data_IF_365744320174
#
_entry.id   IF_365744320174
#
_cell.length_a   1.000
_cell.length_b   1.000
_cell.length_c   1.000
_cell.angle_alpha   90.00
_cell.angle_beta   90.00
_cell.angle_gamma   90.00
#
_symmetry.space_group_name_H-M   'P 1'
#
loop_
_entity.id
_entity.type
_entity.pdbx_description
1 polymer ?
#
# COMPACT_ATOMS: atom_id res chain seq x y z
N UNK A 1 -15.92 -51.92 1.38
CA UNK A 1 -16.30 -50.70 0.68
C UNK A 1 -15.62 -49.91 -0.22
N UNK A 2 -15.65 -49.82 -1.51
CA UNK A 2 -14.41 -49.70 -2.76
C UNK A 2 -14.21 -48.08 -2.25
N UNK A 3 -13.14 -47.44 -2.27
CA UNK A 3 -12.79 -46.05 -2.71
C UNK A 3 -12.66 -45.96 -3.96
N UNK A 4 -14.06 -45.00 -4.22
CA UNK A 4 -13.54 -44.47 -5.21
C UNK A 4 -12.06 -43.40 -5.70
N UNK A 5 -11.53 -44.31 -6.27
CA UNK A 5 -10.26 -43.12 -6.89
C UNK A 5 -10.62 -41.99 -7.79
N UNK A 6 -10.58 -40.99 -7.24
CA UNK A 6 -10.75 -39.41 -7.55
C UNK A 6 -10.01 -39.13 -9.08
N UNK A 7 -10.86 -39.44 -9.92
CA UNK A 7 -10.65 -39.15 -11.33
C UNK A 7 -9.74 -37.56 -11.18
N UNK A 8 -8.51 -37.10 -11.72
CA UNK A 8 -7.92 -35.67 -11.73
C UNK A 8 -8.63 -35.74 -13.30
N UNK A 9 -9.25 -34.43 -13.61
CA UNK A 9 -9.34 -34.11 -15.20
C UNK A 9 -8.63 -33.03 -15.12
N UNK A 10 -8.11 -33.04 -15.90
CA UNK A 10 -7.36 -31.88 -16.97
C UNK A 10 -8.04 -30.60 -17.54
N UNK A 11 -8.41 -29.84 -17.62
CA UNK A 11 -8.57 -29.20 -18.88
C UNK A 11 -7.60 -28.91 -19.91
N UNK A 12 -7.98 -29.22 -21.27
CA UNK A 12 -7.41 -29.23 -22.33
C UNK A 12 -6.88 -27.98 -22.55
N UNK A 13 -5.55 -28.10 -22.96
CA UNK A 13 -4.62 -26.50 -23.25
C UNK A 13 -5.99 -25.97 -24.78
N UNK A 14 -5.93 -24.71 -24.43
CA UNK A 14 -6.65 -24.02 -25.79
C UNK A 14 -5.52 -23.83 -26.88
N UNK A 15 -4.04 -23.61 -26.64
CA UNK A 15 -3.43 -23.74 -27.88
C UNK A 15 -2.03 -24.12 -27.09
N UNK A 16 -1.64 -25.08 -27.92
CA UNK A 16 -0.21 -25.84 -27.66
C UNK A 16 0.36 -25.95 -29.10
N UNK A 17 2.11 -25.36 -28.98
CA UNK A 17 2.46 -25.03 -30.41
C UNK A 17 3.24 -26.61 -30.71
N UNK A 18 2.87 -27.09 -31.80
CA UNK A 18 3.34 -28.26 -32.59
C UNK A 18 4.38 -28.78 -33.01
N UNK A 19 5.24 -27.78 -32.93
CA UNK A 19 6.96 -27.93 -33.23
C UNK A 19 7.67 -27.01 -32.51
N UNK A 20 8.99 -27.16 -32.71
CA UNK A 20 10.14 -26.35 -32.05
C UNK A 20 10.22 -24.77 -32.42
N UNK A 21 9.89 -25.06 -33.54
CA UNK A 21 9.78 -23.91 -35.02
C UNK A 21 8.62 -23.19 -34.46
N UNK A 22 7.18 -23.12 -34.15
CA UNK A 22 6.43 -22.51 -33.42
C UNK A 22 6.36 -21.94 -32.08
N UNK A 23 6.65 -23.26 -31.24
CA UNK A 23 7.06 -22.36 -29.82
C UNK A 23 8.12 -21.36 -29.82
N UNK A 24 9.13 -21.64 -31.09
CA UNK A 24 10.08 -20.30 -31.26
C UNK A 24 9.55 -19.14 -31.48
N UNK A 25 8.86 -19.40 -32.83
CA UNK A 25 7.78 -18.06 -33.05
C UNK A 25 6.81 -17.22 -31.66
N UNK A 26 6.11 -18.37 -30.90
CA UNK A 26 5.73 -17.70 -29.32
C UNK A 26 6.56 -17.17 -28.78
N UNK A 27 7.39 -17.97 -28.40
CA UNK A 27 8.80 -16.53 -27.45
C UNK A 27 8.99 -15.55 -28.09
N UNK A 28 9.10 -15.21 -29.16
CA UNK A 28 9.18 -14.47 -30.32
C UNK A 28 8.25 -13.23 -29.85
N UNK A 29 7.05 -13.67 -30.33
CA UNK A 29 5.75 -13.05 -29.87
C UNK A 29 5.14 -12.99 -28.31
N UNK A 30 5.65 -13.20 -27.27
CA UNK A 30 5.88 -13.16 -26.22
C UNK A 30 6.85 -11.91 -26.03
N UNK A 31 7.96 -12.09 -26.30
CA UNK A 31 8.68 -10.28 -26.07
C UNK A 31 7.94 -9.51 -26.90
N UNK A 32 7.65 -9.13 -27.84
CA UNK A 32 7.29 -8.42 -28.68
C UNK A 32 6.03 -7.75 -27.81
N UNK A 33 5.13 -8.41 -27.29
CA UNK A 33 3.87 -8.35 -26.66
C UNK A 33 4.36 -7.51 -24.91
N UNK A 34 5.44 -8.45 -24.50
CA UNK A 34 5.83 -7.51 -23.46
C UNK A 34 6.59 -5.92 -23.90
N UNK A 35 7.21 -5.93 -24.30
CA UNK A 35 7.48 -4.28 -25.04
C UNK A 35 6.77 -3.55 -25.71
N UNK A 36 5.32 -4.31 -25.54
CA UNK A 36 4.15 -3.07 -26.43
C UNK A 36 3.54 -2.84 -25.36
N UNK A 37 3.14 -3.58 -24.17
CA UNK A 37 3.40 -3.25 -22.14
C UNK A 37 3.78 -2.50 -21.66
N UNK A 38 5.03 -2.91 -22.23
CA UNK A 38 6.03 -1.82 -20.96
C UNK A 38 6.11 -0.50 -22.08
N UNK A 39 5.44 -0.02 -23.05
CA UNK A 39 5.69 0.84 -24.41
C UNK A 39 4.22 1.45 -23.81
N UNK A 40 3.30 0.57 -23.77
CA UNK A 40 1.64 1.24 -22.90
C UNK A 40 1.76 2.38 -22.13
N UNK A 41 2.43 1.16 -20.99
CA UNK A 41 2.85 1.67 -19.57
C UNK A 41 3.71 3.08 -19.57
N UNK A 42 4.59 3.06 -20.09
CA UNK A 42 5.72 4.44 -20.14
C UNK A 42 4.58 5.41 -20.82
N UNK A 43 3.98 5.30 -21.87
CA UNK A 43 3.24 6.33 -22.19
C UNK A 43 2.32 7.13 -21.31
N UNK A 44 1.29 5.91 -20.48
CA UNK A 44 0.70 6.33 -19.55
C UNK A 44 0.76 6.70 -18.30
N UNK A 45 1.91 6.46 -17.95
CA UNK A 45 3.01 7.22 -17.16
C UNK A 45 3.56 8.85 -17.26
N UNK A 46 3.70 8.75 -18.70
CA UNK A 46 4.19 10.27 -19.41
C UNK A 46 2.71 11.73 -19.24
N UNK A 47 1.23 10.23 -19.47
CA UNK A 47 -0.01 11.34 -19.54
C UNK A 47 -0.26 11.48 -17.99
N UNK A 48 0.04 10.59 -17.05
CA UNK A 48 0.01 10.87 -15.58
C UNK A 48 0.99 12.25 -15.52
N UNK A 49 1.94 11.83 -15.89
CA UNK A 49 2.97 13.41 -15.39
C UNK A 49 2.43 14.15 -15.78
N UNK A 50 2.25 14.55 -17.29
CA UNK A 50 1.25 15.77 -17.95
C UNK A 50 0.16 16.44 -17.13
N UNK A 51 -0.61 15.36 -16.88
CA UNK A 51 -1.83 15.52 -16.10
C UNK A 51 -1.64 16.22 -14.69
N UNK A 52 -0.57 15.97 -14.13
CA UNK A 52 -0.10 16.23 -12.61
C UNK A 52 0.40 17.90 -12.53
N UNK A 53 1.18 17.93 -13.82
CA UNK A 53 2.03 19.00 -13.85
C UNK A 53 1.00 20.16 -14.56
N UNK A 54 0.22 19.95 -14.85
CA UNK A 54 -1.17 21.76 -15.26
C UNK A 54 -2.11 21.19 -14.28
N UNK A 55 -2.65 20.07 -13.18
CA UNK A 55 -3.37 20.49 -12.52
C UNK A 55 -2.66 20.88 -10.70
N UNK A 56 -1.54 20.23 -10.48
CA UNK A 56 -1.07 20.72 -9.35
C UNK A 56 -0.74 21.97 -9.30
N UNK A 57 -0.54 23.33 -9.68
CA UNK A 57 -0.12 24.30 -9.33
C UNK A 57 -1.78 25.29 -9.69
N UNK A 58 -2.55 24.66 -9.68
CA UNK A 58 -4.25 25.43 -9.96
C UNK A 58 -4.66 24.85 -8.44
N UNK A 59 -4.34 23.56 -8.21
CA UNK A 59 -4.87 22.44 -7.21
C UNK A 59 -4.18 23.32 -5.48
N UNK A 60 -2.99 23.99 -5.95
CA UNK A 60 -1.71 24.71 -4.73
C UNK A 60 -2.61 26.31 -4.71
N UNK A 61 -2.83 26.54 -5.89
CA UNK A 61 -3.08 28.59 -5.37
C UNK A 61 -4.68 27.95 -4.25
N UNK A 62 -5.54 27.03 -5.26
CA UNK A 62 -6.91 26.96 -4.31
C UNK A 62 -6.64 26.54 -3.06
N UNK A 63 -5.46 25.98 -2.51
CA UNK A 63 -4.89 25.55 -1.32
C UNK A 63 -4.72 26.59 -0.26
N UNK A 64 -3.95 27.63 -1.28
CA UNK A 64 -3.19 28.86 -0.35
C UNK A 64 -4.51 29.58 -0.16
N UNK A 65 -5.51 30.09 -1.22
CA UNK A 65 -6.44 30.78 -0.99
C UNK A 65 -7.78 30.17 0.06
N UNK A 66 -7.96 28.96 0.20
CA UNK A 66 -8.65 28.13 1.46
C UNK A 66 -7.82 28.02 2.87
N UNK A 67 -6.51 28.10 3.17
CA UNK A 67 -5.87 28.86 4.02
C UNK A 67 -5.62 30.23 4.39
N UNK A 68 -5.74 30.83 3.24
CA UNK A 68 -5.88 32.27 3.74
C UNK A 68 -6.88 32.70 4.37
N UNK A 69 -8.40 32.01 3.47
CA UNK A 69 -9.81 32.58 3.88
C UNK A 69 -9.87 31.74 5.38
N UNK A 70 -9.15 30.48 5.74
CA UNK A 70 -9.95 29.68 6.47
C UNK A 70 -9.24 30.72 8.27
N UNK A 71 -7.85 30.76 7.84
CA UNK A 71 -7.18 31.66 9.11
C UNK A 71 -7.90 33.02 9.23
N UNK A 72 -8.81 33.80 8.25
CA UNK A 72 -9.03 34.67 8.29
C UNK A 72 -10.20 34.64 8.86
N UNK A 73 -11.03 33.64 8.75
CA UNK A 73 -12.84 33.21 9.20
C UNK A 73 -12.11 32.82 11.03
N UNK A 74 -10.76 32.07 11.24
CA UNK A 74 -11.04 31.65 12.22
C UNK A 74 -10.01 32.57 13.11
N UNK A 75 -9.61 33.72 13.22
CA UNK A 75 -8.83 35.00 13.73
C UNK A 75 -10.09 35.69 14.35
N UNK A 76 -11.02 35.88 13.30
CA UNK A 76 -12.03 36.88 13.32
C UNK A 76 -13.31 36.16 14.57
N UNK A 77 -13.69 34.73 14.40
CA UNK A 77 -14.25 33.54 15.09
C UNK A 77 -13.80 34.24 16.59
N UNK A 78 -12.50 34.01 16.74
CA UNK A 78 -11.79 33.89 18.03
C UNK A 78 -11.92 35.06 18.74
N UNK A 79 -11.77 36.46 17.74
CA UNK A 79 -11.43 37.60 18.40
C UNK A 79 -13.31 37.53 18.61
N UNK A 80 -14.36 36.97 18.31
CA UNK A 80 -15.49 37.68 18.83
C UNK A 80 -16.05 36.28 19.48
N UNK A 81 -15.43 35.71 19.98
CA UNK A 81 -16.01 34.01 20.46
C UNK A 81 -16.93 34.34 21.21
N UNK A 82 -16.69 35.83 22.53
CA UNK A 82 -17.67 35.57 23.49
C UNK A 82 -19.25 35.75 23.02
N UNK A 83 -18.78 37.03 22.07
CA UNK A 83 -20.34 37.26 21.34
C UNK A 83 -21.14 36.19 20.51
N UNK A 84 -19.73 35.45 19.94
CA UNK A 84 -20.88 34.38 18.96
C UNK A 84 -21.25 33.09 19.87
N UNK A 85 -20.38 32.69 21.18
CA UNK A 85 -21.15 31.84 21.97
C UNK A 85 -21.69 32.37 23.32
N UNK A 86 -22.81 33.79 23.61
CA UNK A 86 -22.97 34.26 24.32
C UNK A 86 -22.52 33.64 25.88
N UNK A 87 -21.18 34.20 26.01
CA UNK A 87 -20.16 33.55 26.99
C UNK A 87 -19.78 32.74 27.14
N UNK A 88 -19.78 32.17 25.97
CA UNK A 88 -19.40 30.29 26.20
C UNK A 88 -20.87 29.37 26.35
N UNK A 89 -21.63 29.48 26.64
CA UNK A 89 -22.84 28.77 27.23
C UNK A 89 -23.09 28.15 25.21
N UNK A 90 -22.57 28.50 24.58
CA UNK A 90 -22.64 27.45 23.20
C UNK A 90 -21.08 27.12 22.87
N UNK A 91 -21.34 26.25 22.10
CA UNK A 91 -19.76 26.33 21.33
C UNK A 91 -19.59 25.94 19.82
N UNK A 92 -20.48 26.52 19.31
CA UNK A 92 -21.30 26.34 17.75
C UNK A 92 -21.62 28.23 17.70
N UNK A 93 -21.49 28.37 16.24
CA UNK A 93 -21.76 29.89 15.59
C UNK A 93 -22.60 29.50 14.40
N UNK A 94 -23.59 29.53 14.45
CA UNK A 94 -24.56 30.09 12.82
C UNK A 94 -24.45 31.16 12.31
N UNK A 95 -23.39 30.96 10.85
CA UNK A 95 -23.31 31.82 10.03
C UNK A 95 -24.55 31.70 8.64
N UNK A 96 -24.71 32.56 8.04
CA UNK A 96 -25.70 32.50 6.47
C UNK A 96 -25.81 31.34 6.13
N UNK A 97 -24.19 31.68 5.35
CA UNK A 97 -23.29 30.59 4.62
C UNK A 97 -22.85 29.54 5.38
N UNK A 98 -22.76 29.00 6.65
CA UNK A 98 -21.75 28.34 7.37
C UNK A 98 -22.13 27.89 8.42
N UNK A 99 -21.40 27.17 9.43
CA UNK A 99 -21.29 27.08 10.82
C UNK A 99 -20.02 26.75 11.13
N UNK A 100 -19.63 27.85 12.27
CA UNK A 100 -18.20 27.56 12.91
C UNK A 100 -18.27 26.89 14.33
N UNK A 101 -17.75 25.90 14.87
CA UNK A 101 -17.58 25.21 16.22
C UNK A 101 -16.36 24.70 16.55
N UNK A 102 -16.32 25.39 18.05
CA UNK A 102 -15.01 25.06 18.86
C UNK A 102 -15.03 23.70 19.42
N UNK A 103 -14.14 22.71 18.77
CA UNK A 103 -13.94 21.36 19.14
C UNK A 103 -13.05 20.80 20.38
N UNK A 104 -12.50 20.69 21.36
CA UNK A 104 -11.96 20.20 22.05
C UNK A 104 -11.46 18.85 20.91
N UNK A 105 -10.22 18.69 20.88
CA UNK A 105 -9.57 17.61 19.88
C UNK A 105 -9.41 16.29 21.27
N UNK A 106 -10.04 15.42 20.69
CA UNK A 106 -9.21 14.34 21.84
C UNK A 106 -7.91 14.08 22.05
N UNK A 107 -7.90 13.38 22.89
CA UNK A 107 -6.20 13.32 23.56
C UNK A 107 -5.46 12.44 22.31
N UNK A 108 -4.43 13.26 21.98
CA UNK A 108 -3.39 12.62 21.11
C UNK A 108 -2.27 12.32 22.01
N UNK A 109 -1.43 10.87 21.26
CA UNK A 109 -0.16 10.73 22.09
C UNK A 109 1.09 11.12 20.74
N UNK A 110 2.14 11.63 21.00
CA UNK A 110 3.32 11.86 20.20
C UNK A 110 4.64 11.23 21.31
N UNK A 111 5.17 10.65 20.29
CA UNK A 111 6.00 9.92 21.17
C UNK A 111 7.74 10.25 19.87
N UNK A 112 8.42 10.92 20.83
CA UNK A 112 9.82 11.00 20.90
C UNK A 112 11.17 9.81 21.09
N UNK A 113 11.90 9.57 19.73
CA UNK A 113 13.26 8.67 20.83
C UNK A 113 12.23 6.76 20.81
N UNK A 114 11.39 6.99 19.62
CA UNK A 114 10.79 5.47 20.04
C UNK A 114 11.48 3.96 20.96
N UNK A 115 12.51 3.78 20.36
CA UNK A 115 13.44 2.79 21.10
C UNK A 115 14.17 3.35 22.49
N UNK A 116 13.98 4.17 22.94
CA UNK A 116 14.41 4.92 24.53
C UNK A 116 13.26 4.84 25.20
N UNK A 117 11.82 5.01 24.63
CA UNK A 117 10.48 4.90 25.19
C UNK A 117 10.41 3.42 25.27
N UNK A 118 10.77 2.87 24.25
CA UNK A 118 10.37 1.13 24.66
C UNK A 118 10.75 0.50 25.62
N UNK A 119 12.76 0.81 25.64
CA UNK A 119 13.58 0.28 26.85
C UNK A 119 12.47 0.87 28.24
N UNK A 120 12.49 2.17 27.70
CA UNK A 120 12.06 2.46 29.46
C UNK A 120 10.61 1.70 29.81
N UNK A 121 9.58 1.86 29.04
CA UNK A 121 8.64 0.87 29.00
C UNK A 121 8.71 -0.11 29.50
N UNK A 122 10.01 -1.17 29.05
CA UNK A 122 9.94 -2.46 29.32
C UNK A 122 10.92 -2.45 30.63
N UNK A 123 11.67 -1.42 30.53
CA UNK A 123 12.29 -1.77 32.58
C UNK A 123 10.75 -1.36 33.60
N UNK A 124 10.01 -0.27 33.06
CA UNK A 124 8.97 0.15 34.16
C UNK A 124 7.82 -1.22 33.90
N UNK A 125 8.01 -2.50 33.50
CA UNK A 125 6.97 -3.33 33.05
C UNK A 125 5.58 -2.84 33.01
N UNK A 126 5.54 -1.85 31.91
CA UNK A 126 4.70 -0.95 31.37
C UNK A 126 3.76 -1.98 30.50
N UNK A 127 3.84 -3.16 30.03
CA UNK A 127 3.85 -4.06 28.77
C UNK A 127 2.73 -3.77 27.87
N UNK A 128 1.66 -3.46 28.22
CA UNK A 128 0.21 -3.21 28.10
C UNK A 128 0.38 -1.66 27.41
N UNK A 129 1.29 -1.49 27.06
CA UNK A 129 1.34 -0.25 26.09
C UNK A 129 2.65 -0.46 24.80
N UNK A 130 3.01 -1.63 24.82
CA UNK A 130 3.95 -2.22 24.08
C UNK A 130 3.48 -3.35 22.95
N UNK A 131 3.07 -3.11 22.20
CA UNK A 131 2.05 -3.89 20.97
C UNK A 131 3.65 -5.00 20.47
N UNK A 132 3.65 -6.40 20.73
CA UNK A 132 4.24 -7.17 19.94
C UNK A 132 3.28 -7.82 19.11
N UNK A 133 4.27 -7.97 17.81
CA UNK A 133 3.71 -8.19 16.60
C UNK A 133 5.12 -9.25 16.52
N UNK A 134 4.20 -11.43 16.54
CA UNK A 134 5.28 -12.46 16.42
C UNK A 134 4.57 -12.78 15.04
N UNK A 135 6.03 -13.42 13.98
CA UNK A 135 5.84 -13.49 12.74
C UNK A 135 6.65 -14.46 12.92
N UNK A 136 6.67 -15.49 11.96
CA UNK A 136 7.21 -17.05 11.45
C UNK A 136 8.45 -16.21 10.90
N UNK A 137 9.77 -16.65 11.52
CA UNK A 137 11.19 -16.38 10.80
C UNK A 137 11.22 -17.62 9.76
N UNK A 138 10.68 -17.15 8.49
CA UNK A 138 10.97 -18.50 7.01
C UNK A 138 12.27 -18.31 6.68
N UNK A 139 13.17 -17.77 6.99
CA UNK A 139 14.47 -17.96 6.86
C UNK A 139 15.61 -18.74 7.79
N UNK A 140 14.77 -18.48 9.26
CA UNK A 140 15.62 -20.24 10.25
C UNK A 140 15.17 -21.06 9.48
N UNK A 141 13.55 -21.11 9.81
CA UNK A 141 13.27 -22.36 9.10
C UNK A 141 13.91 -23.26 7.77
N UNK A 142 14.19 -22.13 7.12
CA UNK A 142 15.00 -22.96 5.94
C UNK A 142 16.98 -23.08 5.68
N UNK A 143 16.83 -22.44 7.46
CA UNK A 143 18.86 -22.37 7.76
C UNK A 143 18.66 -24.33 8.47
N UNK A 144 16.86 -24.26 9.22
CA UNK A 144 17.14 -25.90 9.63
C UNK A 144 15.58 -26.41 9.56
N UNK A 145 15.75 -26.97 8.19
CA UNK A 145 14.20 -27.23 8.04
C UNK A 145 13.95 -28.74 8.70
N UNK A 146 15.14 -29.36 9.49
CA UNK A 146 14.73 -30.60 9.86
C UNK A 146 14.17 -30.21 11.67
N UNK A 147 14.29 -29.30 12.33
CA UNK A 147 14.12 -28.61 13.42
C UNK A 147 12.65 -28.34 13.72
N UNK A 148 11.89 -28.16 12.33
CA UNK A 148 10.45 -28.02 11.95
C UNK A 148 10.10 -29.00 11.90
N UNK A 149 10.65 -29.91 11.22
CA UNK A 149 9.51 -31.47 11.37
C UNK A 149 8.85 -31.28 11.83
N UNK A 150 7.32 -31.92 11.15
CA UNK A 150 5.91 -32.04 12.22
C UNK A 150 5.17 -31.22 12.40
N UNK A 151 5.83 -29.25 12.71
CA UNK A 151 4.93 -28.75 13.13
C UNK A 151 4.01 -28.44 12.18
N UNK A 152 2.49 -29.08 12.18
CA UNK A 152 1.36 -28.42 11.89
C UNK A 152 1.33 -27.30 11.04
N UNK A 153 1.21 -27.22 9.73
CA UNK A 153 1.05 -25.66 8.94
C UNK A 153 2.39 -25.15 8.30
N UNK A 154 3.15 -25.69 8.57
CA UNK A 154 4.82 -25.39 7.94
C UNK A 154 5.13 -26.82 7.06
N UNK A 155 5.40 -26.73 5.54
CA UNK A 155 5.52 -27.31 4.67
C UNK A 155 6.95 -27.12 3.98
N UNK A 156 7.83 -27.26 3.83
CA UNK A 156 8.86 -26.90 3.25
C UNK A 156 9.07 -27.52 1.97
N UNK A 157 9.29 -26.61 0.79
CA UNK A 157 9.38 -27.45 -0.41
C UNK A 157 10.53 -27.28 -1.24
N UNK A 158 11.21 -28.35 -1.79
CA UNK A 158 12.34 -28.29 -2.46
C UNK A 158 12.26 -29.14 -3.41
N UNK A 159 13.53 -28.92 -4.44
CA UNK A 159 13.31 -29.45 -5.81
C UNK A 159 11.82 -29.41 -6.68
N UNK A 160 11.47 -28.36 -6.46
CA UNK A 160 10.45 -27.72 -7.10
C UNK A 160 10.98 -27.37 -8.78
N UNK A 161 10.89 -27.86 -10.23
CA UNK A 161 11.63 -27.33 -11.08
C UNK A 161 10.19 -26.18 -11.34
N UNK A 162 10.79 -25.45 -11.38
CA UNK A 162 9.92 -24.21 -12.66
C UNK A 162 10.11 -23.38 -14.09
N UNK A 163 9.29 -23.65 -14.82
CA UNK A 163 9.16 -23.39 -16.36
C UNK A 163 9.39 -21.89 -16.23
N UNK A 164 10.50 -21.42 -17.12
CA UNK A 164 10.64 -20.12 -17.28
C UNK A 164 10.64 -19.89 -18.70
N UNK A 165 9.70 -18.81 -19.28
CA UNK A 165 10.37 -17.92 -20.73
C UNK A 165 10.97 -16.32 -20.91
N UNK A 166 12.21 -16.59 -21.07
CA UNK A 166 12.70 -15.58 -21.44
C UNK A 166 12.78 -15.41 -22.76
N UNK A 167 11.95 -13.93 -23.18
CA UNK A 167 12.14 -13.83 -24.87
C UNK A 167 13.40 -12.89 -24.52
N UNK A 168 14.10 -13.01 -26.52
CA UNK A 168 15.21 -12.11 -26.07
C UNK A 168 14.91 -10.66 -26.07
N UNK A 169 16.02 -9.72 -25.03
CA UNK A 169 15.98 -8.73 -24.83
C UNK A 169 17.34 -7.92 -25.49
N UNK A 170 17.18 -6.61 -26.25
CA UNK A 170 18.57 -6.55 -26.60
C UNK A 170 18.53 -4.90 -25.83
N UNK A 171 19.37 -4.91 -24.64
CA UNK A 171 20.25 -3.72 -24.08
C UNK A 171 20.62 -2.73 -24.89
N UNK A 172 20.18 -1.71 -24.94
CA UNK A 172 20.97 -0.65 -25.60
C UNK A 172 21.71 -0.08 -24.78
N UNK A 173 22.16 -0.63 -23.65
CA UNK A 173 23.53 0.09 -22.87
C UNK A 173 24.07 1.43 -22.69
N UNK A 174 22.09 2.15 -22.73
CA UNK A 174 22.31 3.79 -22.55
C UNK A 174 21.81 3.83 -20.85
#
# INVERSE_FOLDING_TARGET
>A
MATKTKRIKSAAALYVPQSKAEAASDIRKIGDLQREAVRLETLMNDDIAQITQRCLPEIEKIKNDLEVLSKGVQNWCESHRDELTENGKTKTANMVTGEVAWRNRPPSVSIRGVDSVLETLKRLKLERFIRVKEEVNKEAILNEPTSVAGVAGISVKSGIEDFAITPFEQDAGI
#
